data_IF_767225181132
#
_entry.id   IF_767225181132
#
_cell.length_a   1.000
_cell.length_b   1.000
_cell.length_c   1.000
_cell.angle_alpha   90.00
_cell.angle_beta   90.00
_cell.angle_gamma   90.00
#
_symmetry.space_group_name_H-M   'P 1'
#
loop_
_entity.id
_entity.type
_entity.pdbx_description
1 polymer ?
#
# COMPACT_ATOMS: atom_id res chain seq x y z
N UNK A 1 -28.84 29.19 1.12
CA UNK A 1 -29.13 28.24 1.85
C UNK A 1 -27.85 27.04 1.83
N UNK A 2 -27.56 26.62 3.51
CA UNK A 2 -26.04 26.12 2.96
C UNK A 2 -26.68 24.55 3.34
N UNK A 3 -25.93 24.07 2.24
CA UNK A 3 -26.18 22.40 1.70
C UNK A 3 -25.18 21.59 2.82
N UNK A 4 -26.08 20.79 3.43
CA UNK A 4 -25.57 20.04 4.25
C UNK A 4 -24.41 19.04 3.97
N UNK A 5 -23.44 18.75 4.27
CA UNK A 5 -22.29 18.02 3.98
C UNK A 5 -22.69 16.83 3.62
N UNK A 6 -22.20 15.93 2.19
CA UNK A 6 -23.45 14.67 2.07
C UNK A 6 -23.25 13.62 3.31
N UNK A 7 -23.83 12.85 3.96
CA UNK A 7 -23.81 12.16 5.37
C UNK A 7 -23.16 10.95 4.70
N UNK A 8 -22.08 11.16 5.59
CA UNK A 8 -21.20 10.04 5.21
C UNK A 8 -21.96 8.45 5.37
N UNK A 9 -22.07 7.71 4.53
CA UNK A 9 -21.92 6.59 4.07
C UNK A 9 -21.15 5.39 4.61
N UNK A 10 -21.00 5.37 6.14
CA UNK A 10 -19.43 5.21 6.98
C UNK A 10 -19.79 3.57 7.55
N UNK A 11 -20.88 2.95 7.00
CA UNK A 11 -21.48 1.77 7.96
C UNK A 11 -21.28 0.41 6.79
N UNK A 12 -21.06 0.73 5.85
CA UNK A 12 -21.09 -0.98 4.57
C UNK A 12 -19.64 -0.36 4.29
N UNK A 13 -18.51 0.40 4.66
CA UNK A 13 -17.19 0.09 4.06
C UNK A 13 -16.29 -0.54 4.75
N UNK A 14 -17.04 -1.10 5.91
CA UNK A 14 -16.46 -1.54 7.04
C UNK A 14 -15.91 -3.16 7.02
N UNK A 15 -17.12 -3.66 6.32
CA UNK A 15 -17.39 -5.08 5.36
C UNK A 15 -16.55 -5.21 4.26
N UNK A 16 -16.59 -4.37 3.35
CA UNK A 16 -15.34 -4.87 2.02
C UNK A 16 -14.11 -4.17 2.52
N UNK A 17 -12.89 -5.03 2.58
CA UNK A 17 -11.52 -4.98 2.50
C UNK A 17 -11.74 -3.82 1.37
N UNK A 18 -11.47 -2.79 2.05
CA UNK A 18 -11.29 -1.40 1.39
C UNK A 18 -9.94 -1.28 0.68
N UNK A 19 -8.71 -2.08 1.52
CA UNK A 19 -7.19 -1.84 1.40
C UNK A 19 -6.45 -2.71 0.19
N UNK A 20 -6.31 -2.40 -0.83
CA UNK A 20 -5.59 -3.02 -1.38
C UNK A 20 -4.22 -3.03 -1.84
N UNK A 21 -2.95 -3.64 -1.32
CA UNK A 21 -2.05 -3.44 -1.35
C UNK A 21 -1.68 -3.99 -3.14
N UNK A 22 -0.77 -2.72 -3.50
CA UNK A 22 -0.62 -2.87 -4.81
C UNK A 22 1.19 -2.64 -5.13
N UNK A 23 1.35 -3.29 -5.40
CA UNK A 23 3.31 -3.80 -5.69
C UNK A 23 3.52 -3.48 -7.12
N UNK A 24 4.18 -3.08 -7.72
CA UNK A 24 5.24 -2.87 -8.83
C UNK A 24 6.23 -2.86 -8.63
N UNK A 25 6.75 -3.98 -9.57
CA UNK A 25 8.44 -4.34 -9.39
C UNK A 25 8.88 -4.10 -11.23
N UNK A 26 9.51 -3.00 -10.41
CA UNK A 26 10.92 -2.85 -12.22
C UNK A 26 12.23 -3.36 -12.12
N UNK A 27 12.94 -3.51 -12.86
CA UNK A 27 14.43 -3.83 -12.72
C UNK A 27 15.41 -3.09 -11.71
N UNK A 28 14.76 -2.15 -11.60
CA UNK A 28 15.79 -1.15 -10.52
C UNK A 28 15.14 -1.03 -9.17
N UNK A 29 13.94 -1.10 -9.58
CA UNK A 29 12.80 -0.46 -8.24
C UNK A 29 11.98 -0.99 -7.73
N UNK A 30 11.26 -0.58 -6.48
CA UNK A 30 10.25 -1.81 -6.43
C UNK A 30 9.31 -0.78 -5.30
N UNK A 31 7.87 -0.55 -5.73
CA UNK A 31 6.77 0.16 -5.19
C UNK A 31 5.85 -0.44 -4.94
N UNK A 32 5.51 -0.12 -3.27
CA UNK A 32 4.34 -0.61 -2.47
C UNK A 32 3.46 0.71 -2.58
N UNK A 33 2.47 0.35 -2.76
CA UNK A 33 1.30 1.59 -2.48
C UNK A 33 -0.02 0.76 -1.88
N UNK A 34 -0.51 1.24 -1.05
CA UNK A 34 -2.17 1.02 -0.40
C UNK A 34 -2.86 2.08 -1.06
N UNK A 35 -4.17 1.53 -1.92
CA UNK A 35 -5.10 1.77 -2.18
C UNK A 35 -6.24 1.12 -1.39
N UNK A 36 -7.00 2.74 -1.06
CA UNK A 36 -8.55 2.73 -0.41
C UNK A 36 -9.38 2.50 -1.71
N UNK A 37 -10.06 1.54 -2.08
CA UNK A 37 -10.92 1.48 -3.57
C UNK A 37 -11.82 2.31 -3.40
N UNK A 38 -13.32 2.96 -2.35
CA UNK A 38 -14.24 3.17 -2.28
C UNK A 38 -13.86 5.07 -2.90
N UNK A 39 -12.68 5.46 -2.24
CA UNK A 39 -11.96 6.81 -2.44
C UNK A 39 -10.69 7.37 -3.34
N UNK A 40 -10.29 6.12 -3.68
CA UNK A 40 -9.35 5.92 -4.52
C UNK A 40 -8.20 6.60 -4.46
N UNK A 41 -8.07 6.97 -2.60
CA UNK A 41 -6.94 7.55 -2.04
C UNK A 41 -5.68 6.96 -1.89
N UNK A 42 -4.95 7.17 -1.26
CA UNK A 42 -3.55 6.25 -1.06
C UNK A 42 -2.98 6.49 0.23
N UNK A 43 -3.55 5.97 1.01
CA UNK A 43 -3.23 5.81 2.92
C UNK A 43 -1.66 6.42 2.52
N UNK A 44 -0.93 5.11 2.53
CA UNK A 44 0.65 4.53 2.41
C UNK A 44 0.85 4.59 1.36
N UNK A 45 2.77 5.23 1.01
CA UNK A 45 3.12 4.64 -0.08
C UNK A 45 4.48 4.64 0.45
N UNK A 46 5.35 3.23 -0.42
CA UNK A 46 6.69 3.24 0.11
C UNK A 46 7.35 2.94 -1.07
N UNK A 47 8.53 3.27 -1.54
CA UNK A 47 9.51 3.32 -2.83
C UNK A 47 11.06 2.98 -2.37
N UNK A 48 11.59 1.92 -2.64
CA UNK A 48 12.92 1.86 -3.38
C UNK A 48 13.87 2.94 -3.52
N UNK A 49 12.68 4.22 -4.51
CA UNK A 49 13.79 4.70 -4.95
C UNK A 49 13.43 6.68 -3.93
N UNK A 50 13.25 6.05 -2.77
CA UNK A 50 12.57 7.36 -1.84
C UNK A 50 14.09 7.54 -1.35
N UNK A 51 14.82 9.12 -1.48
CA UNK A 51 16.02 9.42 -0.90
C UNK A 51 16.78 8.80 0.38
N UNK A 52 15.89 8.76 1.20
CA UNK A 52 16.09 7.62 2.56
C UNK A 52 16.25 6.62 2.45
N UNK A 53 15.46 5.51 1.58
CA UNK A 53 15.52 4.33 1.60
C UNK A 53 16.67 4.01 0.69
N UNK A 54 16.76 4.58 -0.25
CA UNK A 54 18.00 4.05 -1.58
C UNK A 54 19.39 3.73 -0.88
N UNK A 55 19.70 4.74 0.23
CA UNK A 55 21.01 4.47 0.61
C UNK A 55 21.06 3.21 1.76
N UNK A 56 20.11 2.49 2.07
CA UNK A 56 19.72 1.80 2.99
C UNK A 56 19.16 -0.13 1.99
N UNK A 57 18.92 0.23 1.67
CA UNK A 57 18.72 -1.01 0.23
C UNK A 57 19.29 -1.24 -0.43
N UNK A 58 19.93 -2.73 0.13
CA UNK A 58 20.30 -4.12 -0.78
C UNK A 58 19.94 -4.32 -1.98
N UNK A 59 19.94 -3.99 -3.14
CA UNK A 59 18.96 -4.64 -4.79
C UNK A 59 19.16 -5.88 -4.63
N UNK A 60 18.58 -7.06 -4.10
CA UNK A 60 18.63 -7.78 -4.72
C UNK A 60 17.71 -8.31 -5.56
N UNK A 61 18.44 -9.21 -6.45
CA UNK A 61 18.08 -9.16 -8.05
C UNK A 61 16.65 -10.44 -8.07
N UNK A 62 16.70 -11.23 -7.24
CA UNK A 62 15.89 -12.53 -6.45
C UNK A 62 15.32 -12.66 -5.79
N UNK A 63 13.71 -13.05 -5.87
CA UNK A 63 12.86 -12.88 -4.71
C UNK A 63 12.53 -11.68 -4.23
N UNK A 64 12.30 -10.52 -5.15
CA UNK A 64 12.01 -9.43 -4.90
C UNK A 64 10.03 -9.25 -4.40
N UNK A 65 9.34 -10.22 -4.85
CA UNK A 65 8.30 -10.27 -4.58
C UNK A 65 8.00 -11.22 -2.61
N UNK A 66 8.82 -12.42 -2.57
CA UNK A 66 8.55 -13.15 -1.94
C UNK A 66 9.18 -12.19 -0.69
N UNK A 67 9.76 -11.74 -0.62
CA UNK A 67 11.21 -10.95 0.32
C UNK A 67 10.19 -9.74 0.74
N UNK A 68 9.01 -9.38 -0.25
CA UNK A 68 8.13 -8.55 0.37
C UNK A 68 6.92 -8.52 1.06
N UNK A 69 6.35 -9.96 0.47
CA UNK A 69 5.26 -10.46 1.20
C UNK A 69 5.80 -11.19 2.50
N UNK A 70 7.36 -11.73 3.08
CA UNK A 70 7.53 -12.49 4.37
C UNK A 70 7.24 -10.83 4.80
N UNK A 71 8.36 -10.00 4.52
CA UNK A 71 8.61 -8.26 5.32
C UNK A 71 7.20 -8.02 6.12
N UNK A 72 5.88 -8.17 5.24
CA UNK A 72 4.60 -7.59 5.29
C UNK A 72 3.62 -8.67 5.78
N UNK A 73 4.17 -9.45 6.53
CA UNK A 73 3.93 -11.00 6.68
C UNK A 73 4.10 -10.68 8.52
N UNK A 74 5.56 -10.76 8.71
CA UNK A 74 6.44 -10.22 9.87
C UNK A 74 6.10 -9.10 10.07
N UNK A 75 5.61 -7.64 9.79
CA UNK A 75 5.42 -6.74 10.04
C UNK A 75 3.37 -7.03 10.77
N UNK A 76 2.98 -7.87 10.66
CA UNK A 76 2.15 -8.22 11.38
C UNK A 76 0.73 -7.86 10.72
N UNK A 77 0.84 -8.16 9.19
CA UNK A 77 -0.04 -7.31 8.07
C UNK A 77 -0.74 -8.70 7.83
N UNK A 78 -2.13 -8.94 7.77
CA UNK A 78 -2.83 -10.43 7.55
C UNK A 78 -3.31 -9.97 5.74
N UNK A 79 -2.34 -10.78 5.01
CA UNK A 79 -2.59 -10.79 4.03
C UNK A 79 -3.62 -11.74 3.45
N UNK A 80 -4.85 -11.71 3.04
CA UNK A 80 -5.76 -12.47 3.38
C UNK A 80 -6.39 -12.70 1.49
#
# INVERSE_FOLDING_TARGET
MVIPPPDRAARIVSFLKPNLLRMDFSNKFVTAQVIHTPTTTVPCSASSQEKLLRSHIEQKYHGKVTAVIDSVGEAGVKLL
#
